data_IF_157739792598
#
_entry.id   IF_157739792598
#
_cell.length_a   1.000
_cell.length_b   1.000
_cell.length_c   1.000
_cell.angle_alpha   90.00
_cell.angle_beta   90.00
_cell.angle_gamma   90.00
#
_symmetry.space_group_name_H-M   'P 1'
#
loop_
_entity.id
_entity.type
_entity.pdbx_description
1 polymer ?
#
# COMPACT_ATOMS: atom_id res chain seq x y z
N UNK A 1 -28.65 32.01 -1.68
CA UNK A 1 -27.64 31.73 -1.08
C UNK A 1 -26.60 31.43 -1.88
N UNK A 2 -25.34 31.56 -1.39
CA UNK A 2 -23.99 31.23 -1.98
C UNK A 2 -23.06 30.86 -0.56
N UNK A 3 -22.26 30.27 -1.63
CA UNK A 3 -20.76 30.02 -0.03
C UNK A 3 -20.43 28.43 -0.47
N UNK A 4 -19.02 28.56 -0.08
CA UNK A 4 -17.98 26.72 -0.04
C UNK A 4 -17.38 26.90 0.77
N UNK A 5 -16.89 25.54 1.85
CA UNK A 5 -16.33 25.67 2.60
C UNK A 5 -15.96 24.12 2.38
N UNK A 6 -14.45 23.93 3.32
CA UNK A 6 -13.75 22.64 3.51
C UNK A 6 -13.47 22.43 4.48
N UNK A 7 -12.94 21.06 4.31
CA UNK A 7 -12.06 20.53 5.99
C UNK A 7 -11.05 19.63 4.99
N UNK A 8 -10.06 19.18 5.54
CA UNK A 8 -9.56 17.76 5.73
C UNK A 8 -10.04 16.60 6.42
N UNK A 9 -9.99 15.65 6.61
CA UNK A 9 -10.77 14.97 7.65
C UNK A 9 -9.80 14.93 8.96
N UNK A 10 -10.79 14.66 9.94
CA UNK A 10 -10.18 14.73 11.52
C UNK A 10 -11.17 14.03 12.14
N UNK A 11 -11.70 13.19 11.33
CA UNK A 11 -12.52 12.04 12.54
C UNK A 11 -13.58 12.95 13.64
N UNK A 12 -14.30 14.29 12.93
CA UNK A 12 -14.78 15.18 13.96
C UNK A 12 -16.50 15.01 13.23
N UNK A 13 -17.31 15.34 13.60
CA UNK A 13 -18.57 16.29 13.17
C UNK A 13 -18.12 17.54 13.08
N UNK A 14 -18.58 17.87 11.87
CA UNK A 14 -18.47 19.49 11.94
C UNK A 14 -19.86 20.11 12.06
N UNK A 15 -20.23 21.27 13.31
CA UNK A 15 -20.89 22.00 13.08
C UNK A 15 -21.83 23.30 12.40
N UNK A 16 -22.70 23.45 11.74
CA UNK A 16 -23.03 24.38 10.69
C UNK A 16 -22.27 25.66 11.20
N UNK A 17 -22.87 26.11 12.52
CA UNK A 17 -22.50 27.29 13.38
C UNK A 17 -21.10 27.44 13.25
N UNK A 18 -19.70 26.44 13.51
CA UNK A 18 -18.46 26.45 12.84
C UNK A 18 -18.17 27.08 11.68
N UNK A 19 -19.05 26.89 10.65
CA UNK A 19 -18.66 27.20 9.32
C UNK A 19 -19.72 28.45 8.79
N UNK A 20 -20.72 28.66 9.61
CA UNK A 20 -21.67 29.95 9.31
C UNK A 20 -20.98 31.08 8.33
N UNK A 21 -19.99 31.64 8.75
CA UNK A 21 -19.08 32.82 8.15
C UNK A 21 -18.95 32.40 6.43
N UNK A 22 -18.60 31.18 6.42
CA UNK A 22 -18.65 31.07 4.71
C UNK A 22 -19.46 31.01 3.89
N UNK A 23 -20.86 31.05 4.17
CA UNK A 23 -22.15 31.48 3.32
C UNK A 23 -22.61 32.97 3.60
N UNK A 24 -23.24 33.14 2.36
CA UNK A 24 -23.93 34.96 2.57
C UNK A 24 -25.49 34.99 2.21
N UNK A 25 -26.29 35.24 2.09
CA UNK A 25 -27.48 35.76 1.61
C UNK A 25 -27.44 37.19 0.91
N UNK A 26 -27.78 37.05 -0.13
CA UNK A 26 -28.37 38.67 -0.98
C UNK A 26 -29.12 38.31 -1.45
N UNK A 27 -30.38 39.30 -0.67
CA UNK A 27 -31.78 39.44 -1.27
C UNK A 27 -32.03 40.30 -2.45
N UNK A 28 -33.21 40.13 -3.42
CA UNK A 28 -33.15 40.72 -4.35
C UNK A 28 -33.54 41.95 -4.85
N UNK A 29 -33.46 42.71 -3.24
CA UNK A 29 -33.95 44.17 -2.96
C UNK A 29 -32.16 44.61 -2.91
N UNK A 30 -31.16 44.18 -3.65
CA UNK A 30 -29.83 44.30 -3.12
C UNK A 30 -29.03 44.14 -1.56
N UNK A 31 -30.04 44.17 -1.09
CA UNK A 31 -29.28 44.40 0.63
C UNK A 31 -28.68 42.62 0.81
N UNK A 32 -27.77 43.04 1.69
CA UNK A 32 -27.29 41.77 2.43
C UNK A 32 -28.54 40.88 4.11
N UNK A 33 -28.58 39.68 3.76
CA UNK A 33 -28.93 39.06 5.01
C UNK A 33 -27.52 38.32 5.95
N UNK A 34 -26.99 38.96 7.39
CA UNK A 34 -26.41 38.41 8.16
C UNK A 34 -27.13 37.38 8.84
N UNK A 35 -26.52 35.64 8.47
CA UNK A 35 -27.10 34.03 9.54
C UNK A 35 -26.89 34.58 10.56
N UNK A 36 -27.79 33.16 11.04
CA UNK A 36 -27.43 33.78 12.32
C UNK A 36 -27.09 32.13 12.90
N UNK A 37 -27.21 31.76 14.25
CA UNK A 37 -27.21 30.08 14.35
C UNK A 37 -28.77 29.52 14.29
N UNK A 38 -28.80 28.78 13.67
CA UNK A 38 -30.05 27.61 13.51
C UNK A 38 -30.50 28.11 11.82
N UNK A 39 -30.12 29.12 11.53
CA UNK A 39 -30.62 29.93 10.01
C UNK A 39 -30.04 28.92 8.82
N UNK A 40 -28.88 27.74 9.33
CA UNK A 40 -28.63 26.69 8.07
C UNK A 40 -28.19 25.70 8.80
N UNK A 41 -28.73 24.32 8.21
CA UNK A 41 -28.56 22.96 8.13
C UNK A 41 -27.98 22.61 6.99
N UNK A 42 -27.02 21.64 7.41
CA UNK A 42 -26.66 19.99 6.05
C UNK A 42 -27.30 19.72 6.07
N UNK A 43 -27.32 18.75 4.91
CA UNK A 43 -27.89 17.84 4.58
C UNK A 43 -28.27 16.48 5.12
N UNK A 44 -27.58 16.53 6.22
CA UNK A 44 -26.77 15.04 6.92
C UNK A 44 -25.94 15.61 7.76
N UNK A 45 -25.36 14.74 8.68
CA UNK A 45 -23.94 15.09 9.62
C UNK A 45 -22.86 14.59 9.08
N UNK A 46 -22.02 16.13 9.02
CA UNK A 46 -20.17 16.23 7.97
C UNK A 46 -19.26 15.65 8.81
N UNK A 47 -19.27 14.39 8.70
CA UNK A 47 -18.04 13.90 9.55
C UNK A 47 -17.30 13.49 8.53
N UNK A 48 -17.85 12.05 7.70
CA UNK A 48 -16.77 11.40 6.62
C UNK A 48 -16.09 12.39 5.37
N UNK A 49 -15.09 11.98 4.38
CA UNK A 49 -15.38 12.32 3.63
C UNK A 49 -16.26 12.28 2.66
N UNK A 50 -16.82 13.61 2.51
CA UNK A 50 -18.00 13.45 1.06
C UNK A 50 -18.13 15.15 0.84
N UNK A 51 -19.24 15.34 0.27
CA UNK A 51 -19.60 16.47 -0.49
C UNK A 51 -20.66 16.74 0.16
N UNK A 52 -21.12 17.83 0.92
CA UNK A 52 -22.26 18.26 1.51
C UNK A 52 -23.31 19.56 1.21
N UNK A 53 -24.58 19.25 1.28
CA UNK A 53 -25.50 20.12 0.68
C UNK A 53 -25.52 21.34 2.09
N UNK A 54 -25.55 22.50 1.90
CA UNK A 54 -25.76 23.59 3.17
C UNK A 54 -27.22 24.09 2.76
N UNK A 55 -28.03 23.95 3.49
CA UNK A 55 -29.28 24.88 2.64
C UNK A 55 -29.79 25.67 4.08
N UNK A 56 -30.94 26.41 4.12
CA UNK A 56 -31.36 26.93 5.26
C UNK A 56 -32.83 26.12 5.58
N UNK A 57 -32.64 26.49 7.02
CA UNK A 57 -33.74 25.77 7.79
C UNK A 57 -35.17 26.81 7.20
N UNK A 58 -36.37 25.84 7.86
CA UNK A 58 -37.66 26.95 7.75
C UNK A 58 -37.51 28.42 8.70
N UNK A 59 -37.11 28.00 9.67
CA UNK A 59 -36.43 29.11 10.78
C UNK A 59 -35.82 30.38 10.19
N UNK A 60 -34.47 29.97 9.13
CA UNK A 60 -33.55 30.98 8.40
C UNK A 60 -34.53 31.45 7.29
N UNK A 61 -35.31 30.61 6.56
CA UNK A 61 -36.58 31.21 5.61
C UNK A 61 -37.48 32.21 6.39
N UNK A 62 -37.97 32.44 7.48
CA UNK A 62 -39.02 33.00 7.76
C UNK A 62 -38.39 34.27 8.47
N UNK A 63 -36.98 33.97 9.20
CA UNK A 63 -35.80 35.36 9.28
C UNK A 63 -35.63 35.83 8.42
N UNK A 64 -34.83 35.25 7.32
CA UNK A 64 -35.20 36.17 5.90
C UNK A 64 -36.44 36.81 5.81
N UNK A 65 -38.02 36.70 6.10
CA UNK A 65 -39.13 36.92 5.50
C UNK A 65 -39.37 37.98 6.27
N UNK A 66 -38.52 38.16 7.58
CA UNK A 66 -38.96 39.05 8.80
C UNK A 66 -37.98 40.30 8.43
N UNK A 67 -36.81 40.45 7.31
CA UNK A 67 -35.63 41.44 7.51
C UNK A 67 -36.64 42.90 7.16
N UNK A 68 -37.53 42.71 6.50
CA UNK A 68 -38.11 44.09 5.37
C UNK A 68 -39.40 43.61 5.52
N UNK A 69 -40.54 44.42 6.12
CA UNK A 69 -41.75 44.06 6.33
C UNK A 69 -42.78 44.98 4.68
N UNK A 70 -41.75 45.93 4.05
CA UNK A 70 -42.42 46.21 2.80
C UNK A 70 -42.02 45.57 1.29
N UNK A 71 -41.30 43.97 1.98
CA UNK A 71 -41.09 43.25 0.85
C UNK A 71 -41.63 41.87 1.35
N UNK A 72 -42.62 41.15 0.54
CA UNK A 72 -42.65 39.86 0.30
C UNK A 72 -41.34 38.61 -0.03
N UNK A 73 -40.45 38.47 0.48
CA UNK A 73 -39.32 38.01 0.09
C UNK A 73 -39.94 36.17 0.14
N UNK A 74 -39.69 35.64 -1.36
CA UNK A 74 -39.91 34.15 -1.74
C UNK A 74 -38.75 33.32 -2.04
N UNK A 75 -38.48 32.15 -1.25
CA UNK A 75 -37.31 31.64 -1.89
C UNK A 75 -37.06 31.45 -2.98
N UNK A 76 -36.21 31.78 -3.94
CA UNK A 76 -35.86 31.30 -4.98
C UNK A 76 -35.31 29.33 -5.05
N UNK A 77 -35.25 29.00 -6.52
CA UNK A 77 -34.72 27.97 -7.15
C UNK A 77 -33.37 26.81 -6.34
N UNK A 78 -32.36 28.28 -6.17
CA UNK A 78 -31.00 27.56 -5.55
C UNK A 78 -31.05 28.77 -4.54
N UNK A 79 -31.03 28.38 -3.76
CA UNK A 79 -30.56 28.48 -2.20
C UNK A 79 -29.67 27.52 -1.39
N UNK A 80 -28.67 26.93 -2.14
CA UNK A 80 -27.94 26.20 -1.46
C UNK A 80 -26.61 26.51 -1.43
N UNK A 81 -25.74 25.93 -0.23
CA UNK A 81 -24.17 26.19 -0.33
C UNK A 81 -23.42 24.97 -0.39
N UNK A 82 -21.78 25.12 -0.73
CA UNK A 82 -21.38 23.26 -0.66
C UNK A 82 -20.80 23.19 0.47
N UNK A 83 -20.61 21.93 1.05
CA UNK A 83 -19.31 22.03 1.96
C UNK A 83 -18.58 20.94 1.88
N UNK A 84 -17.28 20.71 1.91
CA UNK A 84 -16.71 19.29 1.26
C UNK A 84 -15.39 18.88 2.70
N UNK A 85 -15.68 17.93 2.98
CA UNK A 85 -14.78 16.90 4.03
C UNK A 85 -13.54 16.08 3.04
N UNK A 86 -12.70 16.89 2.59
CA UNK A 86 -11.19 15.88 1.97
C UNK A 86 -10.83 14.61 2.73
N UNK A 87 -10.62 13.58 1.80
CA UNK A 87 -9.78 12.87 2.34
C UNK A 87 -8.16 13.33 3.63
N UNK A 88 -8.47 12.51 4.69
CA UNK A 88 -6.83 13.33 4.99
C UNK A 88 -5.44 12.09 4.48
N UNK A 89 -4.16 12.59 4.63
CA UNK A 89 -3.32 12.19 4.06
C UNK A 89 -3.03 10.76 4.86
N UNK A 90 -2.38 9.76 4.76
CA UNK A 90 -2.03 8.73 5.19
C UNK A 90 -0.90 7.53 4.41
N UNK A 91 0.09 7.07 5.60
CA UNK A 91 1.25 6.02 4.28
C UNK A 91 0.47 4.77 4.90
N UNK A 92 1.22 3.66 3.87
CA UNK A 92 1.36 1.97 4.06
C UNK A 92 3.03 1.93 4.44
N UNK A 93 3.20 0.84 5.30
CA UNK A 93 5.17 0.30 5.02
C UNK A 93 4.41 -1.20 4.65
N UNK A 94 4.92 -1.83 3.91
CA UNK A 94 5.36 -3.34 3.80
C UNK A 94 6.58 -4.19 5.16
N UNK A 95 6.32 -4.47 5.69
CA UNK A 95 7.87 -5.17 6.17
C UNK A 95 7.78 -6.35 6.46
N UNK A 96 8.85 -7.40 6.53
CA UNK A 96 8.71 -8.87 6.90
C UNK A 96 9.91 -9.89 5.57
N UNK A 97 10.39 -10.72 6.45
CA UNK A 97 11.57 -11.96 6.02
C UNK A 97 11.35 -13.38 5.81
N UNK A 98 11.84 -13.91 5.11
CA UNK A 98 11.22 -15.23 5.05
C UNK A 98 12.69 -16.00 4.47
N UNK A 99 12.68 -17.05 4.60
CA UNK A 99 13.62 -17.90 4.09
C UNK A 99 13.91 -18.94 3.99
N UNK A 100 14.63 -20.31 2.88
CA UNK A 100 14.58 -21.84 2.81
C UNK A 100 16.09 -21.72 2.30
N UNK A 101 16.76 -23.35 2.38
CA UNK A 101 17.34 -23.83 1.47
C UNK A 101 16.99 -24.16 0.45
N UNK A 102 18.12 -23.77 -0.03
CA UNK A 102 17.58 -24.28 -1.78
C UNK A 102 17.35 -25.95 -1.75
N UNK A 103 16.11 -26.19 -2.43
CA UNK A 103 15.49 -27.66 -2.88
C UNK A 103 15.02 -27.91 -3.84
N UNK A 104 15.44 -27.49 -5.28
CA UNK A 104 15.41 -27.38 -6.27
C UNK A 104 13.83 -26.80 -6.70
N UNK A 105 12.94 -26.24 -5.87
CA UNK A 105 11.55 -25.82 -5.97
C UNK A 105 11.52 -24.66 -5.91
N UNK A 106 10.17 -23.80 -7.25
CA UNK A 106 10.14 -22.64 -7.24
C UNK A 106 9.13 -22.26 -5.98
N UNK A 107 9.50 -21.19 -5.07
CA UNK A 107 8.63 -20.81 -4.07
C UNK A 107 7.30 -19.98 -4.59
N UNK A 108 5.99 -20.35 -4.13
CA UNK A 108 5.04 -19.21 -4.08
C UNK A 108 4.78 -18.37 -3.41
N UNK A 109 4.80 -17.09 -3.82
CA UNK A 109 4.59 -15.83 -2.84
C UNK A 109 3.14 -16.43 -1.53
N UNK A 110 2.33 -17.11 -2.10
CA UNK A 110 1.61 -17.18 -0.95
C UNK A 110 1.42 -18.50 0.07
N UNK A 111 2.94 -19.24 -0.02
CA UNK A 111 2.91 -20.14 1.00
C UNK A 111 3.91 -19.67 1.83
N UNK A 112 4.35 -18.18 1.43
CA UNK A 112 5.49 -17.57 2.87
C UNK A 112 4.17 -16.06 3.04
N UNK A 113 3.49 -16.15 2.42
CA UNK A 113 2.77 -14.33 3.00
C UNK A 113 2.79 -14.24 4.18
N UNK A 114 2.24 -14.90 5.32
CA UNK A 114 1.85 -15.29 6.55
C UNK A 114 2.89 -14.32 7.12
N UNK A 115 4.93 -14.28 6.75
CA UNK A 115 5.74 -13.74 7.10
C UNK A 115 5.96 -12.38 6.72
N UNK A 116 5.21 -11.36 6.32
CA UNK A 116 4.85 -10.15 5.98
C UNK A 116 3.63 -9.46 6.22
N UNK A 117 4.00 -8.25 6.90
CA UNK A 117 3.14 -7.34 7.38
C UNK A 117 2.74 -5.94 6.60
N UNK A 118 1.93 -5.78 6.81
CA UNK A 118 1.26 -4.04 6.64
C UNK A 118 0.84 -3.29 7.69
N UNK A 119 1.91 -1.91 7.98
CA UNK A 119 0.87 -1.18 8.63
C UNK A 119 0.71 -0.01 8.16
N UNK A 120 -0.68 0.87 8.46
CA UNK A 120 -0.89 1.71 8.45
C UNK A 120 -0.74 3.19 9.01
N UNK A 121 -0.65 4.38 9.03
CA UNK A 121 -0.15 5.05 9.77
C UNK A 121 -1.24 5.44 10.55
N UNK A 122 -2.72 5.45 10.21
CA UNK A 122 -3.59 5.98 10.70
C UNK A 122 -4.64 5.00 11.35
N UNK A 123 -3.66 3.73 11.63
CA UNK A 123 -3.84 3.09 13.01
C UNK A 123 -5.40 2.08 12.90
N UNK A 124 -5.30 2.13 11.14
CA UNK A 124 -6.12 0.90 10.95
C UNK A 124 -5.28 -0.77 10.45
N UNK A 125 -6.07 -1.77 10.36
CA UNK A 125 -5.14 -2.68 10.26
C UNK A 125 -5.90 -3.65 9.25
N UNK A 126 -4.96 -4.46 8.27
CA UNK A 126 -4.99 -4.68 7.23
C UNK A 126 -4.21 -6.24 6.97
N UNK A 127 -5.12 -7.20 7.09
CA UNK A 127 -4.62 -8.38 6.81
C UNK A 127 -4.20 -8.51 4.96
N UNK A 128 -3.32 -8.83 4.81
CA UNK A 128 -2.70 -9.51 3.57
C UNK A 128 -3.80 -11.11 2.70
N UNK A 129 -3.97 -10.67 1.51
CA UNK A 129 -4.67 -11.51 0.88
C UNK A 129 -3.54 -12.31 -0.36
N UNK A 130 -4.04 -13.21 -0.80
CA UNK A 130 -3.53 -14.32 -1.98
C UNK A 130 -3.79 -12.89 -3.33
N UNK A 131 -2.55 -12.71 -3.74
CA UNK A 131 -2.17 -12.02 -4.77
C UNK A 131 -2.56 -10.37 -4.49
N UNK A 132 -1.92 -10.13 -3.32
CA UNK A 132 -1.77 -8.75 -2.77
C UNK A 132 0.23 -8.42 -3.03
N UNK A 133 0.66 -9.43 -2.64
CA UNK A 133 2.28 -9.60 -3.10
C UNK A 133 2.39 -10.28 -4.05
N UNK A 134 4.19 -9.96 -4.72
CA UNK A 134 4.58 -10.45 -5.29
C UNK A 134 6.37 -10.81 -4.84
N UNK A 135 6.76 -11.71 -5.64
CA UNK A 135 8.29 -11.47 -5.73
C UNK A 135 8.75 -10.89 -6.87
N UNK A 136 10.04 -10.03 -6.28
CA UNK A 136 10.47 -9.10 -8.00
C UNK A 136 11.22 -10.01 -9.50
N UNK A 137 10.96 -11.18 -8.81
CA UNK A 137 11.84 -12.21 -9.84
C UNK A 137 11.20 -14.01 -9.31
N UNK A 138 11.84 -14.98 -10.27
CA UNK A 138 11.43 -16.37 -9.94
C UNK A 138 11.95 -16.81 -8.59
N UNK A 139 11.57 -17.26 -7.83
CA UNK A 139 12.73 -17.50 -6.42
C UNK A 139 12.78 -19.28 -6.30
N UNK A 140 13.53 -19.72 -7.24
CA UNK A 140 13.64 -20.84 -7.16
C UNK A 140 15.70 -21.17 -6.34
N UNK A 141 16.50 -20.50 -7.35
CA UNK A 141 18.26 -20.75 -7.07
C UNK A 141 18.48 -19.43 -5.87
N UNK A 142 19.64 -20.23 -5.10
CA UNK A 142 20.18 -19.24 -4.27
C UNK A 142 20.32 -17.76 -4.91
N UNK A 143 19.57 -17.19 -3.87
CA UNK A 143 19.66 -15.10 -4.04
C UNK A 143 18.99 -14.91 -2.81
N UNK A 144 18.87 -13.76 -2.98
CA UNK A 144 17.90 -12.73 -2.03
C UNK A 144 17.17 -12.22 -3.24
N UNK A 145 15.63 -12.28 -2.73
CA UNK A 145 14.68 -12.24 -3.53
C UNK A 145 13.64 -10.85 -2.47
N UNK A 146 13.08 -9.78 -3.00
CA UNK A 146 12.25 -8.85 -3.14
C UNK A 146 10.96 -9.14 -2.80
N UNK A 147 10.47 -8.65 -1.92
CA UNK A 147 8.80 -9.00 -2.00
C UNK A 147 8.30 -7.81 -1.84
N UNK A 148 7.39 -7.60 -2.86
CA UNK A 148 6.16 -6.39 -3.08
C UNK A 148 5.09 -6.25 -3.03
N UNK A 149 4.66 -5.20 -2.60
CA UNK A 149 3.07 -4.89 -2.81
C UNK A 149 2.45 -5.04 -4.44
N UNK A 150 1.61 -5.98 -5.10
CA UNK A 150 0.61 -5.84 -6.04
C UNK A 150 -0.07 -4.13 -6.47
N UNK A 151 -0.16 -4.15 -7.67
CA UNK A 151 -0.70 -3.00 -8.12
C UNK A 151 -2.66 -3.21 -7.31
N UNK A 152 -2.68 -4.66 -7.04
CA UNK A 152 -4.30 -5.16 -6.61
C UNK A 152 -3.94 -4.97 -5.02
N UNK A 153 -3.14 -5.18 -4.44
CA UNK A 153 -2.42 -4.82 -2.79
C UNK A 153 -2.81 -3.51 -2.74
N UNK A 154 -2.05 -2.93 -3.67
CA UNK A 154 -2.10 -1.07 -3.22
C UNK A 154 -4.01 -0.83 -3.27
N UNK A 155 -4.56 -1.15 -4.23
CA UNK A 155 -5.78 -0.84 -4.33
C UNK A 155 -7.18 -1.61 -3.22
N UNK A 156 -6.15 -2.80 -2.61
CA UNK A 156 -7.19 -3.21 -1.39
C UNK A 156 -6.83 -2.49 -0.26
N UNK A 157 -5.47 -1.86 0.04
CA UNK A 157 -4.90 -0.97 1.15
C UNK A 157 -6.07 0.52 1.32
N UNK A 158 -6.03 0.81 -0.36
CA UNK A 158 -6.89 2.26 -0.64
C UNK A 158 -8.06 2.03 -0.31
N UNK A 159 -8.19 0.77 0.19
CA UNK A 159 -10.21 0.12 0.05
C UNK A 159 -10.89 0.53 1.67
N UNK A 160 -9.48 0.40 3.06
CA UNK A 160 -9.95 -0.05 4.37
C UNK A 160 -10.43 1.02 4.75
N UNK A 161 -9.84 2.94 4.32
CA UNK A 161 -10.65 3.45 5.16
C UNK A 161 -11.05 4.88 4.17
N UNK A 162 -12.31 4.63 3.77
CA UNK A 162 -12.17 6.09 2.17
C UNK A 162 -11.84 7.56 2.60
N UNK A 163 -11.89 7.81 4.14
CA UNK A 163 -11.02 9.00 4.50
C UNK A 163 -9.64 8.98 4.75
N UNK A 164 -9.08 8.28 4.46
CA UNK A 164 -7.56 8.62 3.91
C UNK A 164 -7.61 8.12 2.47
N UNK A 165 -6.80 8.96 2.21
CA UNK A 165 -5.59 9.14 0.67
C UNK A 165 -4.69 8.04 1.22
N UNK A 166 -4.20 6.94 0.85
CA UNK A 166 -3.24 6.26 1.67
C UNK A 166 -1.98 6.07 0.78
N UNK A 167 -0.98 6.61 0.81
CA UNK A 167 0.51 6.28 -0.20
C UNK A 167 1.56 5.92 0.70
N UNK A 168 2.57 5.35 -0.46
CA UNK A 168 4.07 4.64 0.47
C UNK A 168 4.40 5.58 1.21
N UNK A 169 5.01 4.63 2.56
CA UNK A 169 5.98 5.03 3.45
C UNK A 169 7.12 5.05 3.06
N UNK A 170 7.91 5.39 3.88
CA UNK A 170 9.39 4.62 3.74
C UNK A 170 10.14 3.46 3.99
N UNK A 171 9.58 2.57 4.35
CA UNK A 171 9.71 0.83 3.92
C UNK A 171 8.68 0.24 3.43
N UNK A 172 8.58 -0.16 2.30
CA UNK A 172 7.56 -0.77 1.47
C UNK A 172 7.60 -2.35 0.62
N UNK A 173 8.76 -2.56 0.96
CA UNK A 173 8.99 -3.84 0.24
C UNK A 173 9.60 -5.15 1.60
N UNK A 174 9.32 -6.14 1.36
CA UNK A 174 9.67 -7.06 2.79
C UNK A 174 11.22 -7.76 1.96
N UNK A 175 11.87 -8.94 2.50
CA UNK A 175 13.11 -10.18 1.58
C UNK A 175 12.58 -11.22 1.77
N UNK A 176 13.27 -12.02 1.05
CA UNK A 176 13.31 -13.47 0.69
C UNK A 176 14.53 -13.89 0.35
N UNK A 177 15.07 -15.27 1.23
CA UNK A 177 16.13 -15.42 1.15
C UNK A 177 16.47 -17.25 0.61
N UNK A 178 16.76 -17.39 -0.57
CA UNK A 178 16.93 -19.03 -0.71
C UNK A 178 18.47 -19.08 -0.43
N UNK A 179 18.79 -19.91 0.86
CA UNK A 179 20.30 -20.03 1.15
C UNK A 179 20.90 -21.18 0.55
N UNK A 180 22.15 -21.57 0.15
CA UNK A 180 22.73 -22.57 -0.79
C UNK A 180 22.34 -23.82 0.41
N UNK A 181 22.21 -24.76 -0.70
CA UNK A 181 22.27 -26.51 -0.25
C UNK A 181 24.30 -26.61 -0.19
N UNK A 182 23.86 -27.10 1.41
CA UNK A 182 25.67 -28.00 1.65
C UNK A 182 25.53 -29.18 0.27
N UNK A 183 26.61 -29.09 -0.10
CA UNK A 183 27.12 -30.25 -1.22
C UNK A 183 28.73 -30.63 -0.71
N UNK A 184 28.96 -31.82 -0.31
CA UNK A 184 30.45 -32.44 -0.70
C UNK A 184 30.81 -33.60 -1.58
N UNK A 185 32.25 -33.30 -1.82
CA UNK A 185 33.03 -34.51 -3.03
C UNK A 185 33.65 -35.13 -2.52
N UNK A 186 33.70 -36.11 -3.32
CA UNK A 186 34.86 -37.14 -3.07
C UNK A 186 35.75 -37.72 -3.77
N UNK A 187 37.28 -37.50 -3.58
CA UNK A 187 38.01 -38.02 -4.70
C UNK A 187 38.42 -39.51 -4.44
N UNK A 188 38.67 -40.22 -5.69
CA UNK A 188 38.67 -42.02 -5.56
C UNK A 188 39.33 -42.51 -6.73
N UNK A 189 40.60 -43.49 -6.72
CA UNK A 189 41.07 -44.15 -7.65
C UNK A 189 42.38 -44.20 -7.22
N UNK A 190 43.23 -45.00 -7.63
CA UNK A 190 44.46 -45.59 -7.67
C UNK A 190 44.99 -45.77 -8.78
N UNK A 191 46.68 -45.46 -9.29
CA UNK A 191 47.31 -45.79 -10.30
C UNK A 191 48.10 -46.14 -9.79
N UNK A 192 49.06 -47.09 -10.90
CA UNK A 192 49.98 -47.77 -10.65
C UNK A 192 51.27 -47.83 -11.95
N UNK A 193 52.26 -47.62 -11.75
CA UNK A 193 53.16 -47.68 -12.51
C UNK A 193 54.61 -48.76 -12.57
N UNK A 194 55.19 -49.66 -13.52
CA UNK A 194 56.19 -50.40 -13.38
C UNK A 194 56.97 -49.64 -13.77
N UNK A 195 58.13 -49.75 -12.85
CA UNK A 195 59.17 -48.92 -12.99
C UNK A 195 60.43 -48.64 -14.57
N UNK A 196 60.18 -47.59 -15.03
CA UNK A 196 60.96 -47.94 -16.82
C UNK A 196 61.97 -46.83 -16.78
N UNK A 197 62.22 -46.06 -15.59
CA UNK A 197 63.34 -44.73 -16.23
C UNK A 197 62.71 -43.49 -16.54
N UNK A 198 61.42 -43.55 -16.34
CA UNK A 198 60.66 -42.34 -17.23
C UNK A 198 59.38 -41.81 -16.00
N UNK A 199 59.57 -40.40 -16.12
CA UNK A 199 58.51 -39.74 -15.23
C UNK A 199 57.09 -40.02 -15.96
N UNK A 200 56.23 -39.90 -15.16
CA UNK A 200 54.84 -40.31 -15.49
C UNK A 200 53.94 -38.83 -15.78
N UNK A 201 53.26 -38.83 -16.47
CA UNK A 201 53.12 -37.45 -16.81
C UNK A 201 51.40 -37.78 -16.09
N UNK A 202 51.21 -36.18 -15.58
CA UNK A 202 49.54 -36.80 -14.49
C UNK A 202 48.33 -36.86 -15.76
N UNK A 203 48.46 -36.39 -16.83
CA UNK A 203 47.43 -36.58 -18.10
C UNK A 203 47.49 -38.11 -18.40
N UNK A 204 48.93 -38.60 -18.42
CA UNK A 204 48.69 -39.75 -18.30
C UNK A 204 47.63 -41.15 -17.05
N UNK A 205 46.99 -40.53 -16.23
CA UNK A 205 46.93 -41.53 -14.93
C UNK A 205 45.26 -40.48 -14.44
N UNK A 206 45.09 -39.39 -15.00
CA UNK A 206 44.31 -39.01 -14.96
C UNK A 206 43.01 -39.78 -14.72
N UNK A 207 42.76 -41.08 -15.94
CA UNK A 207 41.28 -41.59 -15.83
C UNK A 207 41.57 -42.39 -15.05
N UNK A 208 42.28 -42.71 -14.33
CA UNK A 208 42.47 -43.50 -12.84
C UNK A 208 41.77 -43.11 -11.66
N UNK A 209 41.68 -41.73 -11.73
CA UNK A 209 40.64 -40.67 -11.01
C UNK A 209 39.21 -40.48 -11.23
N UNK A 210 38.47 -40.34 -10.13
CA UNK A 210 37.09 -40.31 -10.00
C UNK A 210 36.69 -38.95 -9.17
N UNK A 211 35.68 -38.40 -9.23
CA UNK A 211 35.11 -36.99 -8.91
C UNK A 211 34.05 -37.19 -8.59
N UNK A 212 33.34 -37.66 -7.68
CA UNK A 212 31.64 -38.18 -7.22
C UNK A 212 31.04 -36.42 -6.27
N UNK A 213 30.35 -35.95 -6.78
CA UNK A 213 29.59 -34.98 -5.67
C UNK A 213 28.41 -35.09 -5.35
N UNK A 214 28.39 -34.85 -3.95
CA UNK A 214 26.97 -35.62 -2.96
C UNK A 214 25.18 -34.84 -4.07
N UNK A 215 25.78 -33.60 -4.25
CA UNK A 215 24.70 -32.90 -5.32
C UNK A 215 24.15 -33.63 -6.86
N UNK A 216 24.85 -34.79 -7.19
CA UNK A 216 24.51 -35.64 -8.37
C UNK A 216 25.30 -34.77 -9.60
N UNK A 217 25.97 -33.74 -9.54
CA UNK A 217 26.96 -32.97 -10.64
C UNK A 217 28.27 -34.09 -11.09
N UNK A 218 28.34 -33.82 -11.93
CA UNK A 218 29.97 -34.65 -12.50
C UNK A 218 31.20 -33.77 -12.31
N UNK A 219 32.37 -34.20 -12.03
CA UNK A 219 33.43 -33.33 -12.44
C UNK A 219 34.65 -33.87 -13.11
N UNK A 220 35.04 -33.78 -14.38
CA UNK A 220 36.01 -34.22 -15.23
C UNK A 220 37.76 -33.53 -14.41
N UNK A 221 38.80 -34.01 -13.94
CA UNK A 221 39.79 -33.87 -13.62
C UNK A 221 40.40 -33.30 -14.76
N UNK A 222 40.89 -32.15 -14.46
CA UNK A 222 42.54 -31.59 -15.27
C UNK A 222 43.53 -31.78 -14.80
N UNK A 223 44.48 -31.73 -15.60
CA UNK A 223 45.82 -31.70 -15.45
C UNK A 223 46.16 -30.09 -14.98
N UNK A 224 46.99 -30.00 -14.19
CA UNK A 224 47.46 -28.41 -13.27
C UNK A 224 48.54 -28.13 -14.12
N UNK A 225 48.78 -26.61 -14.56
CA UNK A 225 49.36 -26.20 -15.39
C UNK A 225 51.14 -26.14 -14.73
#
# INVERSE_FOLDING_TARGET
>A
MSGTDSKIYDGKTTKIDDVLGSYSVTLSNGESYTLKAGDLKFNKDPKDKDKYVVSLTAAGIANIQAVDSNYDFTAGDEVTGSYEIKAAGATYTLSGTDSKTYDGKTTKIDDVLGSYSVTLSNGETYTLKAGDLKFNKDPKNKDKYVVSLTAAGIANIQAVDSNYDFTAGDEVTGSYEIKAAGATYTLSGTDSKTYDGKTTKIDDVLGSYSVTLSNGESYTLKAGI
#
